data_IF_810687599322
#
_entry.id   IF_810687599322
#
_cell.length_a   1.000
_cell.length_b   1.000
_cell.length_c   1.000
_cell.angle_alpha   90.00
_cell.angle_beta   90.00
_cell.angle_gamma   90.00
#
_symmetry.space_group_name_H-M   'P 1'
#
loop_
_entity.id
_entity.type
_entity.pdbx_description
1 polymer ?
#
# COMPACT_ATOMS: atom_id res chain seq x y z
N UNK A 1 2.43 -16.52 -11.37
CA UNK A 1 1.93 -15.91 -10.46
C UNK A 1 2.08 -15.46 -10.06
N UNK A 2 2.22 -15.38 -9.60
CA UNK A 2 2.24 -14.64 -9.05
C UNK A 2 1.79 -14.66 -8.30
N UNK A 3 1.90 -13.95 -7.66
CA UNK A 3 2.17 -12.88 -7.51
C UNK A 3 1.34 -12.76 -6.40
N UNK A 4 1.62 -12.38 -6.26
CA UNK A 4 1.26 -12.49 -5.59
C UNK A 4 1.13 -11.93 -4.70
N UNK A 5 0.95 -11.61 -4.41
CA UNK A 5 0.63 -10.92 -3.70
C UNK A 5 0.49 -9.63 -2.96
N UNK A 6 1.56 -9.70 -2.64
CA UNK A 6 1.77 -8.19 -1.71
C UNK A 6 2.87 -7.69 -2.38
N UNK A 7 3.20 -6.90 -2.93
CA UNK A 7 4.70 -5.92 -3.28
C UNK A 7 4.27 -5.47 -4.59
N UNK A 8 3.27 -5.31 -5.25
CA UNK A 8 2.83 -4.71 -6.61
C UNK A 8 2.93 -3.37 -6.62
N UNK A 9 3.30 -3.02 -5.14
CA UNK A 9 3.55 -1.58 -5.46
C UNK A 9 4.93 -1.00 -4.48
N UNK A 10 5.17 0.26 -5.25
CA UNK A 10 6.59 0.92 -5.15
C UNK A 10 6.18 2.01 -5.03
N UNK A 11 7.33 2.97 -3.91
CA UNK A 11 7.32 4.67 -3.56
C UNK A 11 6.76 5.25 -5.14
N UNK A 12 5.96 5.71 -4.73
CA UNK A 12 5.39 6.96 -5.81
C UNK A 12 4.10 6.44 -6.60
N UNK A 13 4.12 5.25 -6.35
CA UNK A 13 2.87 4.43 -7.18
C UNK A 13 1.52 4.85 -6.81
N UNK A 14 0.56 4.92 -7.45
CA UNK A 14 -1.22 5.22 -6.69
C UNK A 14 -1.56 4.17 -6.44
N UNK A 15 -2.34 3.67 -5.52
CA UNK A 15 -2.99 2.60 -5.07
C UNK A 15 -4.19 2.84 -4.40
N UNK A 16 -4.72 1.84 -4.04
CA UNK A 16 -5.77 1.96 -3.24
C UNK A 16 -6.15 0.75 -2.28
N UNK A 17 -6.79 1.07 -1.52
CA UNK A 17 -7.02 0.20 -0.21
C UNK A 17 -8.14 -0.98 -0.53
N UNK A 18 -7.57 -2.12 -0.81
CA UNK A 18 -9.13 -3.01 -1.33
C UNK A 18 -9.31 -3.90 0.17
N UNK A 19 -8.61 -3.84 1.31
CA UNK A 19 -8.64 -5.00 2.84
C UNK A 19 -7.88 -4.13 3.50
N UNK A 20 -8.94 -4.68 4.73
CA UNK A 20 -8.25 -3.92 5.91
C UNK A 20 -9.38 -2.67 6.58
N UNK A 21 -8.56 -2.23 7.69
CA UNK A 21 -9.39 -0.83 7.93
C UNK A 21 -9.19 0.23 7.26
N UNK A 22 -8.89 0.38 6.70
CA UNK A 22 -8.25 1.63 5.43
C UNK A 22 -9.25 1.15 4.43
N UNK A 23 -10.02 0.22 4.03
CA UNK A 23 -10.13 -0.09 3.00
C UNK A 23 -11.18 0.60 1.90
N UNK A 24 -11.10 1.18 0.88
CA UNK A 24 -11.56 2.39 0.13
C UNK A 24 -10.75 3.25 -0.17
N UNK A 25 -9.97 3.96 0.68
CA UNK A 25 -9.33 4.68 0.66
C UNK A 25 -7.87 4.60 -0.10
N UNK A 26 -7.50 5.25 -0.59
CA UNK A 26 -6.65 5.52 -1.75
C UNK A 26 -5.51 7.00 -1.11
N UNK A 27 -4.23 6.60 -2.60
CA UNK A 27 -3.27 7.56 -2.51
C UNK A 27 -1.73 7.13 -3.20
N UNK A 28 -0.87 7.63 -2.39
CA UNK A 28 0.32 7.47 -3.33
C UNK A 28 1.53 6.29 -2.38
N UNK A 29 2.01 5.69 -2.64
CA UNK A 29 2.23 4.58 -1.78
C UNK A 29 3.63 5.54 -1.10
N UNK A 30 4.01 5.24 -0.21
CA UNK A 30 5.57 5.66 0.43
C UNK A 30 6.04 5.02 1.38
N UNK A 31 7.43 4.73 1.55
CA UNK A 31 7.94 4.57 2.86
C UNK A 31 7.52 3.22 3.00
N UNK A 32 8.29 2.36 2.12
CA UNK A 32 7.81 1.13 1.15
C UNK A 32 9.02 0.56 2.27
N UNK A 33 8.12 -0.64 3.39
CA UNK A 33 9.42 -1.25 3.96
C UNK A 33 8.83 -2.76 4.05
N UNK A 34 9.75 -3.73 4.27
CA UNK A 34 9.81 -5.04 4.46
C UNK A 34 10.35 -5.62 5.79
N UNK A 35 9.39 -6.19 6.28
CA UNK A 35 9.75 -6.29 7.71
C UNK A 35 10.40 -7.81 7.80
N UNK A 36 11.38 -8.27 8.92
CA UNK A 36 11.88 -9.34 8.97
C UNK A 36 10.92 -10.38 9.19
N UNK A 37 9.59 -10.39 9.20
CA UNK A 37 8.89 -11.55 9.15
C UNK A 37 8.33 -11.49 7.35
N UNK A 38 8.71 -11.19 6.55
CA UNK A 38 8.03 -11.15 5.23
C UNK A 38 7.12 -10.13 5.01
N UNK A 39 6.40 -9.88 5.90
CA UNK A 39 5.41 -8.63 5.27
C UNK A 39 5.60 -6.61 5.70
N UNK A 40 5.33 -6.89 4.26
CA UNK A 40 5.43 -5.34 3.75
C UNK A 40 4.75 -4.63 3.93
N UNK A 41 5.07 -3.67 4.82
CA UNK A 41 4.16 -2.10 5.00
C UNK A 41 4.44 -1.02 4.40
N UNK A 42 3.31 -0.28 3.90
CA UNK A 42 3.69 1.27 3.33
C UNK A 42 2.78 2.22 3.95
N UNK A 43 3.08 3.36 3.66
CA UNK A 43 2.59 4.78 3.71
C UNK A 43 1.68 4.90 2.84
N UNK A 44 0.27 5.05 2.84
CA UNK A 44 -0.73 5.60 1.69
C UNK A 44 -0.84 7.18 1.93
N UNK A 45 -0.22 8.45 1.35
CA UNK A 45 -0.65 9.46 1.59
C UNK A 45 -1.60 10.10 0.36
N UNK A 46 -3.04 10.39 1.31
CA UNK A 46 -4.38 10.71 0.08
C UNK A 46 -3.56 12.09 0.02
N UNK A 47 -4.76 12.51 -1.30
CA UNK A 47 -4.97 13.71 -1.85
C UNK A 47 -5.00 14.75 -0.91
N UNK A 48 -5.60 14.92 -0.13
CA UNK A 48 -6.17 15.61 1.28
C UNK A 48 -4.42 15.65 2.07
N UNK A 49 -3.41 14.96 1.89
CA UNK A 49 -2.26 15.38 2.94
C UNK A 49 -2.81 14.39 3.92
N UNK A 50 -3.31 13.60 4.37
CA UNK A 50 -3.74 12.63 5.87
C UNK A 50 -2.80 11.26 4.95
N UNK A 51 -2.08 10.44 6.24
CA UNK A 51 -1.25 9.54 5.51
C UNK A 51 -1.40 8.59 6.92
N UNK A 52 -1.58 7.51 6.12
CA UNK A 52 -1.39 6.07 7.39
C UNK A 52 -0.69 5.10 7.00
N UNK A 53 -0.51 4.13 7.72
CA UNK A 53 0.23 2.94 7.56
C UNK A 53 -0.84 1.51 6.70
N UNK A 54 -0.76 0.68 6.15
CA UNK A 54 -1.44 -0.04 5.96
C UNK A 54 -0.35 -1.17 5.22
N UNK A 55 -1.05 -2.75 5.24
CA UNK A 55 -0.24 -3.90 4.39
C UNK A 55 0.48 -3.31 3.06
N UNK A 56 0.95 -3.70 2.52
CA UNK A 56 1.07 -3.78 1.32
C UNK A 56 0.27 -4.47 0.70
N UNK A 57 0.43 -5.75 1.00
CA UNK A 57 -1.36 -6.98 0.46
C UNK A 57 -1.87 -5.69 0.21
N UNK A 58 -2.63 -5.23 0.74
CA UNK A 58 -3.66 -5.00 1.25
C UNK A 58 -3.99 -3.25 0.53
N UNK A 59 -3.66 -3.17 -0.72
CA UNK A 59 -3.94 -2.37 -1.55
C UNK A 59 -3.69 -2.82 -3.04
N UNK A 60 -4.03 -1.81 -3.78
CA UNK A 60 -4.22 -2.44 -5.29
C UNK A 60 -3.07 -1.25 -5.95
N UNK A 61 -2.29 -1.44 -6.75
CA UNK A 61 -1.42 -0.32 -7.50
C UNK A 61 -2.77 0.37 -8.79
N UNK A 62 -2.68 1.59 -8.80
CA UNK A 62 -4.21 1.65 -9.92
C UNK A 62 -3.38 2.74 -10.44
N UNK A 63 -2.25 3.23 -10.72
CA UNK A 63 -1.71 3.87 -11.63
C UNK A 63 -1.41 3.41 -13.01
#
# INVERSE_FOLDING_TARGET
MDDQGQGNVANGDRCEVVAGTHRGKSGSVQNYKLSKTGHATITVRQDGGICFKTLARNVEKRG
#
